data_IF_713786055215
#
_entry.id   IF_713786055215
#
_cell.length_a   1.000
_cell.length_b   1.000
_cell.length_c   1.000
_cell.angle_alpha   90.00
_cell.angle_beta   90.00
_cell.angle_gamma   90.00
#
_symmetry.space_group_name_H-M   'P 1'
#
loop_
_entity.id
_entity.type
_entity.pdbx_description
1 polymer ?
#
# COMPACT_ATOMS: atom_id res chain seq x y z
N UNK A 1 30.52 7.41 28.74
CA UNK A 1 29.01 7.00 27.89
C UNK A 1 29.53 5.59 27.30
N UNK A 2 28.54 4.75 26.72
CA UNK A 2 28.47 3.75 26.14
C UNK A 2 29.05 3.80 24.49
N UNK A 3 28.77 4.54 24.40
CA UNK A 3 29.16 5.21 23.01
C UNK A 3 30.94 5.47 22.85
N UNK A 4 30.96 5.91 23.25
CA UNK A 4 32.43 6.50 23.41
C UNK A 4 33.57 4.91 23.75
N UNK A 5 33.07 4.18 24.79
CA UNK A 5 33.25 3.03 25.02
C UNK A 5 33.14 2.03 23.82
N UNK A 6 32.13 2.23 22.94
CA UNK A 6 31.94 1.11 21.42
C UNK A 6 33.48 1.81 20.82
N UNK A 7 33.21 3.37 20.70
CA UNK A 7 34.45 3.61 19.61
C UNK A 7 35.84 3.17 20.21
N UNK A 8 35.96 3.51 21.56
CA UNK A 8 37.34 3.19 21.67
C UNK A 8 37.39 1.38 21.19
N UNK A 9 36.65 0.53 21.41
CA UNK A 9 36.96 -0.71 21.27
C UNK A 9 36.79 -1.39 19.65
N UNK A 10 36.25 -0.31 18.88
CA UNK A 10 36.51 -0.42 17.65
C UNK A 10 37.46 0.48 17.09
N UNK A 11 38.31 1.24 17.78
CA UNK A 11 40.18 2.41 17.38
C UNK A 11 39.14 3.17 16.20
N UNK A 12 37.81 3.44 16.49
CA UNK A 12 37.42 4.37 15.24
C UNK A 12 36.41 5.46 15.76
N UNK A 13 36.17 6.93 16.01
CA UNK A 13 34.99 7.21 16.12
C UNK A 13 33.97 7.40 15.19
N UNK A 14 33.06 7.21 15.72
CA UNK A 14 31.71 6.22 15.06
C UNK A 14 30.70 8.17 14.31
N UNK A 15 31.21 8.95 15.38
CA UNK A 15 30.25 10.59 15.48
C UNK A 15 31.10 11.63 15.55
N UNK A 16 31.29 12.74 14.74
CA UNK A 16 32.15 13.92 14.75
C UNK A 16 30.93 14.77 14.83
N UNK A 17 31.65 15.81 15.78
CA UNK A 17 31.05 17.11 16.35
C UNK A 17 31.14 18.06 15.38
N UNK A 18 30.20 18.77 14.15
CA UNK A 18 30.18 19.82 13.85
C UNK A 18 29.99 21.11 14.54
N UNK A 19 29.76 22.31 14.19
CA UNK A 19 29.77 23.51 15.34
C UNK A 19 28.11 23.50 16.07
N UNK A 20 27.22 22.69 15.36
CA UNK A 20 25.88 22.35 16.42
C UNK A 20 24.98 21.53 16.03
N UNK A 21 25.12 20.29 15.73
CA UNK A 21 25.22 19.35 15.03
C UNK A 21 26.21 18.15 15.58
N UNK A 22 25.44 16.54 15.89
CA UNK A 22 26.13 15.62 15.89
C UNK A 22 25.97 14.65 14.75
N UNK A 23 27.07 14.51 14.00
CA UNK A 23 26.88 13.94 12.52
C UNK A 23 27.64 12.51 12.80
N UNK A 24 27.12 11.29 11.91
CA UNK A 24 27.88 10.03 11.89
C UNK A 24 29.12 10.57 10.80
N UNK A 25 30.02 9.67 11.18
CA UNK A 25 31.11 9.64 10.07
C UNK A 25 30.99 8.45 9.02
N UNK A 26 32.09 8.09 8.71
CA UNK A 26 32.24 7.12 7.58
C UNK A 26 31.81 5.84 8.00
N UNK A 27 32.66 5.30 8.91
CA UNK A 27 32.75 4.53 9.37
C UNK A 27 31.61 3.92 10.46
N UNK A 28 30.82 5.34 10.94
CA UNK A 28 29.57 5.65 12.04
C UNK A 28 28.43 5.15 10.66
N UNK A 29 28.44 5.54 9.33
CA UNK A 29 27.42 5.38 8.73
C UNK A 29 27.41 3.76 8.26
N UNK A 30 28.57 3.31 8.13
CA UNK A 30 28.74 1.93 7.73
C UNK A 30 28.29 1.34 9.00
N UNK A 31 28.54 1.37 10.06
CA UNK A 31 28.72 0.48 11.56
C UNK A 31 26.74 0.49 11.61
N UNK A 32 25.92 1.94 11.17
CA UNK A 32 24.48 2.25 11.53
C UNK A 32 23.97 1.23 11.06
N UNK A 33 24.11 0.84 9.42
CA UNK A 33 23.44 -0.09 8.55
C UNK A 33 23.51 -1.48 9.18
N UNK A 34 24.54 -1.87 10.07
CA UNK A 34 24.58 -3.08 10.32
C UNK A 34 24.18 -3.23 12.09
N UNK A 35 23.86 -2.42 12.64
CA UNK A 35 23.28 -2.03 14.17
C UNK A 35 21.82 -2.24 13.22
N UNK A 36 21.28 -1.44 12.62
CA UNK A 36 19.76 -1.71 12.01
C UNK A 36 19.18 -3.11 12.15
N UNK A 37 19.97 -3.55 10.98
CA UNK A 37 19.74 -5.27 10.88
C UNK A 37 20.30 -5.72 12.28
N UNK A 38 21.04 -5.72 12.81
CA UNK A 38 20.83 -6.49 14.41
C UNK A 38 19.96 -5.98 15.11
N UNK A 39 19.55 -5.47 15.38
CA UNK A 39 18.09 -4.80 16.20
C UNK A 39 16.91 -5.33 15.76
N UNK A 40 16.42 -5.11 14.17
CA UNK A 40 15.62 -5.70 13.07
C UNK A 40 15.73 -7.72 13.26
N UNK A 41 16.83 -8.26 13.60
CA UNK A 41 17.23 -9.43 13.94
C UNK A 41 16.77 -9.99 15.54
N UNK A 42 17.07 -8.79 16.10
CA UNK A 42 16.86 -8.96 17.88
C UNK A 42 15.16 -9.10 17.84
N UNK A 43 14.69 -7.84 17.96
CA UNK A 43 13.02 -7.40 17.34
C UNK A 43 12.28 -9.17 17.34
N UNK A 44 13.08 -9.04 15.95
CA UNK A 44 12.27 -10.89 15.57
C UNK A 44 12.38 -12.19 16.43
N UNK A 45 13.47 -12.66 16.86
CA UNK A 45 14.02 -13.09 17.88
C UNK A 45 13.17 -12.79 19.26
N UNK A 46 12.64 -11.88 19.68
CA UNK A 46 11.72 -11.15 20.82
C UNK A 46 10.83 -12.08 20.45
N UNK A 47 9.89 -11.06 19.21
CA UNK A 47 8.94 -11.87 18.58
C UNK A 47 8.29 -13.44 18.73
N UNK A 48 9.11 -13.86 18.10
CA UNK A 48 9.44 -15.29 17.94
C UNK A 48 9.17 -16.24 19.42
N UNK A 49 9.81 -15.45 20.24
CA UNK A 49 9.34 -16.13 21.93
C UNK A 49 8.06 -15.76 22.12
N UNK A 50 7.81 -14.26 21.98
CA UNK A 50 6.51 -14.05 22.43
C UNK A 50 5.23 -15.14 21.86
N UNK A 51 5.41 -15.03 20.38
CA UNK A 51 4.72 -16.24 20.43
C UNK A 51 4.59 -17.49 20.54
N UNK A 52 5.76 -17.77 21.26
CA UNK A 52 5.92 -19.42 21.66
C UNK A 52 4.95 -19.10 23.18
N UNK A 53 4.56 -17.90 23.68
CA UNK A 53 4.01 -18.04 24.90
C UNK A 53 2.88 -17.74 25.12
N UNK A 54 2.57 -16.98 23.75
CA UNK A 54 0.99 -16.61 24.03
C UNK A 54 0.16 -17.57 22.60
N UNK A 55 0.86 -18.78 22.63
CA UNK A 55 0.17 -19.86 21.88
C UNK A 55 -1.15 -20.26 21.93
N UNK A 56 -1.82 -19.43 22.79
CA UNK A 56 -3.62 -19.53 23.26
C UNK A 56 -4.50 -18.57 22.58
N UNK A 57 -3.56 -17.48 21.79
CA UNK A 57 -4.74 -16.48 20.96
C UNK A 57 -3.28 -16.18 20.06
N UNK A 58 -3.90 -16.16 18.51
CA UNK A 58 -2.77 -16.04 17.60
C UNK A 58 -4.02 -14.61 17.25
N UNK A 59 -3.01 -13.89 16.86
CA UNK A 59 -3.38 -12.35 16.52
C UNK A 59 -2.55 -12.46 15.07
N UNK A 60 -3.16 -12.49 14.01
CA UNK A 60 -2.77 -12.11 12.46
C UNK A 60 -3.24 -10.49 12.23
N UNK A 61 -1.83 -9.97 12.24
CA UNK A 61 -1.75 -8.37 11.81
C UNK A 61 -1.73 -8.24 10.66
N UNK A 62 -2.61 -7.80 10.23
CA UNK A 62 -3.11 -7.78 8.72
C UNK A 62 -2.97 -6.15 8.34
N UNK A 63 -2.33 -5.71 7.62
CA UNK A 63 -2.15 -4.30 6.64
C UNK A 63 -3.26 -4.55 5.33
N UNK A 64 -4.01 -3.32 5.61
CA UNK A 64 -5.06 -3.19 4.00
C UNK A 64 -5.19 -1.59 3.70
N UNK A 65 -4.88 -1.37 2.27
CA UNK A 65 -5.59 -0.37 2.32
C UNK A 65 -6.89 -0.21 2.50
N UNK A 66 -7.77 1.23 2.25
CA UNK A 66 -8.93 1.78 2.29
C UNK A 66 -10.00 1.37 1.95
N UNK A 67 -9.42 0.69 0.25
CA UNK A 67 -10.50 0.68 -0.77
C UNK A 67 -10.93 -1.24 -0.16
N UNK A 68 -10.25 -1.62 0.73
CA UNK A 68 -10.39 -3.49 0.64
C UNK A 68 -11.39 -3.65 2.03
N UNK A 69 -11.77 -2.86 2.30
CA UNK A 69 -13.04 -3.08 3.43
C UNK A 69 -14.30 -2.92 2.75
N UNK A 70 -15.31 -4.16 3.09
CA UNK A 70 -16.61 -3.81 2.15
C UNK A 70 -17.58 -5.54 2.82
N UNK A 71 -18.20 -5.86 2.49
CA UNK A 71 -18.99 -6.68 2.66
C UNK A 71 -18.26 -8.33 2.22
N UNK A 72 -17.59 -8.17 1.11
CA UNK A 72 -16.42 -9.65 0.30
C UNK A 72 -15.60 -9.57 1.36
N UNK A 73 -15.11 -8.64 2.14
CA UNK A 73 -14.18 -8.67 3.45
C UNK A 73 -14.51 -9.05 4.56
N UNK A 74 -15.71 -8.86 5.01
CA UNK A 74 -15.83 -8.96 6.33
C UNK A 74 -16.43 -10.98 6.10
N UNK A 75 -16.65 -11.03 4.72
CA UNK A 75 -17.33 -12.47 4.21
C UNK A 75 -16.04 -13.44 4.34
N UNK A 76 -14.99 -12.95 4.12
CA UNK A 76 -13.89 -13.55 3.43
C UNK A 76 -12.90 -14.07 5.11
N UNK A 77 -13.46 -13.12 5.84
CA UNK A 77 -12.46 -13.05 7.29
C UNK A 77 -13.07 -14.08 8.24
N UNK A 78 -14.76 -13.98 8.16
CA UNK A 78 -15.33 -14.91 8.59
C UNK A 78 -15.44 -16.15 8.46
N UNK A 79 -15.39 -16.51 6.70
CA UNK A 79 -14.90 -17.71 6.32
C UNK A 79 -13.49 -18.53 6.87
N UNK A 80 -12.77 -17.54 6.39
CA UNK A 80 -11.14 -17.92 7.23
C UNK A 80 -10.86 -18.30 8.52
N UNK A 81 -11.35 -17.59 9.33
CA UNK A 81 -11.75 -17.82 11.27
C UNK A 81 -12.64 -19.21 11.09
N UNK A 82 -13.80 -19.72 10.34
CA UNK A 82 -14.09 -20.96 10.24
C UNK A 82 -13.37 -21.81 10.04
N UNK A 83 -12.59 -21.94 8.97
CA UNK A 83 -11.73 -22.87 8.37
C UNK A 83 -10.87 -23.18 9.33
N UNK A 84 -9.87 -22.28 9.66
CA UNK A 84 -8.89 -22.62 10.56
C UNK A 84 -9.56 -23.21 12.01
N UNK A 85 -10.82 -22.95 12.52
CA UNK A 85 -10.93 -23.31 13.60
C UNK A 85 -10.58 -22.95 14.82
N UNK A 86 -10.01 -22.16 14.86
CA UNK A 86 -9.31 -21.58 16.15
C UNK A 86 -9.57 -19.82 16.27
N UNK A 87 -9.77 -19.02 17.50
CA UNK A 87 -10.23 -17.81 17.70
C UNK A 87 -9.14 -16.81 17.58
N UNK A 88 -9.22 -16.96 16.44
CA UNK A 88 -8.30 -15.69 15.69
C UNK A 88 -8.49 -14.78 16.02
N UNK A 89 -7.88 -13.80 16.09
CA UNK A 89 -7.79 -11.89 16.46
C UNK A 89 -7.35 -11.58 15.33
N UNK A 90 -7.96 -10.85 14.40
CA UNK A 90 -7.23 -9.83 13.29
C UNK A 90 -6.88 -8.53 13.88
N UNK A 91 -6.00 -8.54 13.92
CA UNK A 91 -5.49 -6.74 14.27
C UNK A 91 -5.04 -6.26 12.66
N UNK A 92 -6.08 -4.92 12.25
CA UNK A 92 -5.80 -4.32 11.39
C UNK A 92 -5.61 -2.73 11.11
N UNK A 93 -4.07 -3.08 10.37
CA UNK A 93 -3.32 -1.70 10.07
C UNK A 93 -3.61 -0.73 8.83
N UNK A 94 -4.57 -0.15 8.49
CA UNK A 94 -4.71 0.47 7.19
C UNK A 94 -3.66 1.73 6.70
N UNK A 95 -3.17 1.32 5.65
CA UNK A 95 -2.17 2.40 4.96
C UNK A 95 -2.08 2.58 3.65
N UNK A 96 -1.05 3.56 2.93
CA UNK A 96 -0.67 3.04 2.06
C UNK A 96 0.06 1.78 1.65
N UNK A 97 -0.17 1.22 0.77
CA UNK A 97 0.78 -0.18 0.04
C UNK A 97 2.38 0.31 0.08
N UNK A 98 2.92 1.28 0.24
CA UNK A 98 4.31 1.20 0.06
C UNK A 98 4.94 1.06 1.96
N UNK A 99 4.13 1.91 3.15
CA UNK A 99 4.24 2.03 3.81
C UNK A 99 3.33 0.09 4.39
N UNK A 100 2.90 -0.15 4.33
CA UNK A 100 2.36 -1.28 4.96
C UNK A 100 3.03 -2.81 4.14
N UNK A 101 3.89 -2.67 3.34
CA UNK A 101 4.92 -3.52 2.87
C UNK A 101 5.90 -2.85 3.62
N UNK A 102 6.69 -1.69 3.68
CA UNK A 102 8.08 -1.91 4.64
C UNK A 102 7.74 -2.31 6.09
N UNK A 103 6.46 -1.87 6.50
CA UNK A 103 6.09 -2.91 7.73
C UNK A 103 6.12 -4.55 7.62
N UNK A 104 5.32 -4.39 6.34
CA UNK A 104 5.71 -6.16 6.62
C UNK A 104 7.41 -7.09 6.18
N UNK A 105 8.42 -5.94 5.42
CA UNK A 105 9.34 -6.37 5.60
C UNK A 105 10.01 -6.51 7.08
N UNK A 106 9.28 -6.00 7.70
CA UNK A 106 10.22 -5.40 9.22
C UNK A 106 9.45 -6.31 10.45
N UNK A 107 8.40 -7.40 9.42
CA UNK A 107 8.14 -8.36 10.51
C UNK A 107 7.17 -7.74 11.31
N UNK A 108 6.60 -6.29 11.32
CA UNK A 108 5.29 -5.93 12.47
C UNK A 108 3.86 -6.05 11.43
N UNK A 109 3.57 -6.56 10.31
CA UNK A 109 2.61 -6.92 9.78
C UNK A 109 2.90 -8.73 9.59
N UNK A 110 1.98 -9.39 9.25
CA UNK A 110 1.92 -10.77 8.54
C UNK A 110 1.89 -10.90 7.43
N UNK A 111 0.38 -10.12 6.75
CA UNK A 111 0.09 -10.35 5.49
C UNK A 111 -0.39 -8.56 5.44
N UNK A 112 -0.41 -8.32 3.84
CA UNK A 112 -0.88 -6.86 3.41
C UNK A 112 -1.47 -6.90 2.05
N UNK A 113 -3.02 -7.11 2.23
CA UNK A 113 -3.70 -6.72 1.27
C UNK A 113 -3.21 -4.92 0.75
N UNK A 114 -2.61 -5.07 -0.73
CA UNK A 114 -2.14 -3.97 -1.24
C UNK A 114 -1.98 -4.45 -3.09
N UNK A 115 -1.63 -2.94 -3.95
CA UNK A 115 -1.24 -3.01 -5.11
C UNK A 115 0.05 -3.59 -5.33
N UNK A 116 0.95 -3.99 -6.30
CA UNK A 116 2.14 -4.26 -6.36
C UNK A 116 2.91 -3.08 -6.90
N UNK A 117 4.15 -2.47 -6.87
CA UNK A 117 4.61 -1.46 -7.27
C UNK A 117 5.82 -1.87 -7.86
N UNK A 118 6.49 -2.96 -7.27
CA UNK A 118 7.68 -3.63 -7.91
C UNK A 118 7.96 -4.90 -7.79
N UNK A 119 8.50 -5.57 -8.67
CA UNK A 119 9.16 -7.20 -7.89
C UNK A 119 10.27 -6.93 -6.94
N UNK A 120 9.37 -8.11 -5.83
CA UNK A 120 10.39 -8.38 -5.02
C UNK A 120 10.34 -9.35 -4.43
N UNK A 121 12.28 -9.83 -4.29
CA UNK A 121 12.55 -11.71 -4.22
C UNK A 121 12.06 -11.69 -2.71
N UNK A 122 12.32 -10.40 -1.96
CA UNK A 122 11.55 -11.27 -0.46
C UNK A 122 10.23 -10.96 -0.26
N UNK A 123 9.38 -10.84 -0.69
CA UNK A 123 8.42 -11.25 -1.21
C UNK A 123 7.06 -12.03 -2.12
N UNK A 124 6.45 -12.72 -1.42
CA UNK A 124 5.11 -13.21 -2.25
C UNK A 124 4.06 -12.79 -2.52
N UNK A 125 3.57 -12.88 -3.85
CA UNK A 125 1.84 -12.30 -4.27
C UNK A 125 1.22 -13.12 -5.02
N UNK A 126 0.27 -13.15 -3.85
CA UNK A 126 -1.07 -14.10 -4.55
C UNK A 126 -2.10 -13.22 -5.00
N UNK A 127 -2.67 -13.22 -6.22
CA UNK A 127 -3.76 -12.14 -7.00
C UNK A 127 -5.03 -12.21 -6.38
N UNK A 128 -5.74 -12.07 -5.87
CA UNK A 128 -6.69 -11.70 -5.02
C UNK A 128 -8.15 -11.72 -6.05
N UNK A 129 -8.06 -9.69 -6.14
CA UNK A 129 -8.99 -9.77 -7.14
C UNK A 129 -8.18 -8.50 -8.10
N UNK A 130 -9.01 -7.58 -9.40
CA UNK A 130 -8.76 -6.80 -9.66
C UNK A 130 -9.67 -5.23 -9.63
N UNK A 131 -9.54 -4.18 -10.15
CA UNK A 131 -10.30 -2.96 -9.87
C UNK A 131 -10.22 -2.50 -11.66
N UNK A 132 -11.43 -2.04 -12.23
CA UNK A 132 -11.33 -1.66 -13.39
C UNK A 132 -11.22 0.15 -13.00
N UNK A 133 -10.47 0.89 -14.14
CA UNK A 133 -10.17 1.79 -14.14
C UNK A 133 -10.86 2.59 -15.08
N UNK A 134 -11.77 3.61 -14.05
CA UNK A 134 -13.02 4.20 -14.58
C UNK A 134 -13.07 5.68 -14.45
N UNK A 135 -13.77 6.81 -15.72
CA UNK A 135 -13.56 7.95 -15.14
C UNK A 135 -14.97 8.28 -14.46
N UNK A 136 -14.63 9.08 -13.15
CA UNK A 136 -15.95 9.97 -12.21
C UNK A 136 -15.78 11.31 -12.81
N UNK A 137 -17.01 11.60 -12.61
CA UNK A 137 -17.56 13.15 -13.39
C UNK A 137 -18.74 13.59 -12.12
N UNK A 138 -18.70 14.66 -12.07
CA UNK A 138 -19.86 15.35 -11.38
C UNK A 138 -21.19 14.90 -11.95
N UNK A 139 -22.35 15.03 -11.40
CA UNK A 139 -23.37 14.20 -12.15
C UNK A 139 -24.26 15.53 -12.85
N UNK A 140 -23.69 16.67 -12.81
CA UNK A 140 -24.02 17.75 -13.72
C UNK A 140 -23.12 17.94 -15.16
N UNK A 141 -21.93 17.18 -14.68
CA UNK A 141 -20.93 17.36 -16.04
C UNK A 141 -21.95 16.76 -17.35
N UNK A 142 -21.61 17.31 -18.26
CA UNK A 142 -22.12 16.72 -19.45
C UNK A 142 -21.60 15.44 -20.01
N UNK A 143 -21.21 14.91 -19.49
CA UNK A 143 -20.82 13.33 -19.92
C UNK A 143 -21.66 12.18 -19.01
N UNK A 144 -22.01 12.56 -17.81
CA UNK A 144 -22.65 11.83 -16.63
C UNK A 144 -23.39 11.28 -17.37
N UNK A 145 -24.20 11.42 -18.56
CA UNK A 145 -25.29 10.89 -19.40
C UNK A 145 -25.07 9.74 -20.25
N UNK A 146 -23.55 9.57 -20.12
CA UNK A 146 -22.96 8.26 -20.86
C UNK A 146 -22.80 7.48 -20.16
N UNK A 147 -22.56 6.29 -20.29
CA UNK A 147 -21.92 4.94 -20.01
C UNK A 147 -20.72 4.41 -19.95
N UNK A 148 -20.34 4.82 -20.91
CA UNK A 148 -18.60 4.76 -21.33
C UNK A 148 -18.08 5.63 -22.13
N UNK A 149 -16.99 6.13 -22.38
CA UNK A 149 -15.56 6.62 -22.93
C UNK A 149 -14.22 6.23 -23.66
N UNK A 150 -14.02 7.00 -24.67
CA UNK A 150 -13.41 6.09 -25.67
C UNK A 150 -11.93 6.73 -25.09
N UNK A 151 -10.76 5.95 -25.07
CA UNK A 151 -9.48 6.29 -24.17
C UNK A 151 -8.79 7.65 -25.34
N UNK A 152 -8.80 8.05 -26.39
CA UNK A 152 -8.67 8.90 -26.98
C UNK A 152 -9.26 9.98 -27.17
N UNK A 153 -10.37 9.95 -26.32
CA UNK A 153 -11.54 11.15 -25.84
C UNK A 153 -10.86 12.24 -24.93
N UNK A 154 -10.58 11.02 -23.83
CA UNK A 154 -9.67 11.57 -22.75
C UNK A 154 -8.42 12.71 -22.99
N UNK A 155 -7.83 12.52 -24.19
CA UNK A 155 -6.73 13.47 -24.12
C UNK A 155 -6.79 14.66 -24.69
N UNK A 156 -8.44 15.28 -24.53
CA UNK A 156 -8.96 16.66 -24.09
C UNK A 156 -9.45 17.05 -23.06
N UNK A 157 -8.66 16.29 -22.34
CA UNK A 157 -9.30 16.73 -20.90
C UNK A 157 -7.92 16.45 -19.65
N UNK A 158 -8.13 17.17 -18.45
CA UNK A 158 -7.27 17.63 -17.33
C UNK A 158 -8.09 16.58 -16.37
N UNK A 159 -6.93 15.69 -16.67
CA UNK A 159 -7.96 14.33 -15.09
C UNK A 159 -6.99 14.48 -14.03
N UNK A 160 -7.51 14.13 -12.83
CA UNK A 160 -6.97 13.94 -11.38
C UNK A 160 -6.61 12.73 -11.46
N UNK A 161 -5.69 11.63 -10.56
CA UNK A 161 -5.33 10.34 -10.75
C UNK A 161 -4.24 10.35 -9.46
N UNK A 162 -4.03 9.00 -9.33
CA UNK A 162 -3.13 8.46 -8.30
C UNK A 162 -1.50 9.12 -8.12
N UNK A 163 -0.80 9.46 -7.36
CA UNK A 163 0.21 9.84 -7.41
C UNK A 163 1.45 8.43 -7.63
N UNK A 164 2.40 8.68 -8.65
CA UNK A 164 3.29 7.42 -9.18
C UNK A 164 4.28 7.61 -7.90
N UNK A 165 4.77 6.10 -7.62
CA UNK A 165 6.05 6.13 -6.74
C UNK A 165 5.90 5.59 -5.85
N UNK A 166 4.37 5.43 -5.46
CA UNK A 166 3.60 5.40 -3.41
C UNK A 166 2.50 4.73 -4.16
N UNK A 167 2.23 5.25 -4.72
CA UNK A 167 0.46 4.05 -5.41
C UNK A 167 0.95 3.59 -6.42
N UNK A 168 0.32 1.76 -6.09
CA UNK A 168 0.58 1.28 -7.29
C UNK A 168 -0.10 1.51 -8.06
N UNK A 169 -1.88 1.78 -8.37
CA UNK A 169 -2.01 2.39 -9.40
C UNK A 169 -1.67 3.93 -10.27
N UNK A 170 -1.09 4.47 -9.64
CA UNK A 170 -0.26 5.80 -10.21
C UNK A 170 0.72 5.16 -11.24
N UNK A 171 1.29 4.50 -10.65
CA UNK A 171 2.48 3.51 -11.62
C UNK A 171 1.91 2.85 -12.82
N UNK A 172 0.36 2.23 -12.54
CA UNK A 172 -0.16 1.55 -14.06
C UNK A 172 -0.52 2.19 -14.61
N UNK A 173 -0.30 4.22 -14.03
CA UNK A 173 -1.44 5.19 -15.33
C UNK A 173 -0.25 5.67 -16.14
N UNK A 174 1.08 4.72 -15.78
CA UNK A 174 2.31 5.60 -16.21
C UNK A 174 2.31 5.83 -18.00
N UNK A 175 1.86 4.44 -18.67
CA UNK A 175 1.39 4.35 -19.82
C UNK A 175 0.27 4.98 -20.70
N UNK A 176 -0.64 5.51 -19.65
CA UNK A 176 -1.82 6.34 -20.28
C UNK A 176 -1.07 7.85 -20.33
N UNK A 177 -0.13 8.39 -19.46
CA UNK A 177 0.59 9.63 -19.63
C UNK A 177 1.52 9.57 -20.86
N UNK A 178 2.49 8.27 -20.74
CA UNK A 178 3.10 8.11 -22.08
C UNK A 178 2.31 8.12 -23.33
N UNK A 179 1.34 7.45 -23.53
CA UNK A 179 0.09 7.88 -24.47
C UNK A 179 -0.65 9.58 -24.77
N UNK A 180 0.01 10.35 -24.18
CA UNK A 180 -0.69 11.41 -24.31
C UNK A 180 -1.99 12.32 -23.59
N UNK A 181 -2.09 11.50 -22.53
CA UNK A 181 -3.02 11.70 -21.11
C UNK A 181 -2.77 12.82 -20.81
N UNK A 182 -3.58 13.61 -20.12
CA UNK A 182 -2.85 14.97 -19.37
C UNK A 182 -3.28 14.55 -17.72
N UNK A 183 -2.79 13.67 -16.76
CA UNK A 183 -3.05 13.12 -15.31
C UNK A 183 -2.21 13.93 -14.30
N UNK A 184 -2.96 14.53 -13.64
CA UNK A 184 -2.73 15.31 -12.20
C UNK A 184 -2.38 14.16 -11.46
N UNK A 185 -1.31 13.61 -11.47
CA UNK A 185 -1.18 12.40 -10.58
C UNK A 185 -0.53 13.30 -9.42
N UNK A 186 -1.13 13.64 -8.35
CA UNK A 186 -1.42 13.83 -6.86
C UNK A 186 -2.14 13.80 -5.80
N UNK A 187 -2.88 12.48 -6.17
CA UNK A 187 -3.88 11.96 -5.10
C UNK A 187 -3.44 10.87 -4.98
N UNK A 188 -3.93 10.34 -3.71
CA UNK A 188 -3.66 9.10 -2.48
C UNK A 188 -4.43 8.02 -2.85
N UNK A 189 -5.67 8.36 -3.01
CA UNK A 189 -7.15 7.36 -2.55
C UNK A 189 -7.78 8.18 -3.51
N UNK A 190 -9.28 6.79 -3.46
CA UNK A 190 -10.39 7.76 -4.83
C UNK A 190 -11.53 8.15 -3.77
N UNK A 191 -11.27 8.04 -1.97
CA UNK A 191 -11.69 8.75 -1.44
C UNK A 191 -11.86 10.80 -2.15
N UNK A 192 -10.04 10.69 -1.74
CA UNK A 192 -10.05 11.85 -2.30
C UNK A 192 -10.45 12.18 -3.81
N UNK A 193 -10.38 11.37 -4.66
CA UNK A 193 -10.60 11.63 -6.18
C UNK A 193 -12.38 11.83 -6.31
N UNK A 194 -12.89 11.46 -5.33
CA UNK A 194 -14.42 11.25 -5.66
C UNK A 194 -15.08 12.85 -5.15
N UNK A 195 -14.04 13.30 -3.43
CA UNK A 195 -14.45 14.70 -3.29
C UNK A 195 -13.71 15.91 -4.31
N UNK A 196 -12.80 15.96 -4.96
CA UNK A 196 -12.48 16.28 -5.74
C UNK A 196 -13.86 16.75 -6.90
N UNK A 197 -14.01 15.63 -7.37
CA UNK A 197 -14.97 15.62 -8.53
C UNK A 197 -16.43 16.05 -7.98
N UNK A 198 -16.78 15.70 -6.45
CA UNK A 198 -18.20 16.51 -5.91
C UNK A 198 -18.19 17.70 -5.61
N UNK A 199 -16.60 18.01 -5.36
CA UNK A 199 -16.66 19.79 -5.22
C UNK A 199 -16.65 20.53 -6.44
N UNK A 200 -16.61 20.22 -7.75
CA UNK A 200 -16.08 20.84 -8.68
C UNK A 200 -16.87 20.17 -9.50
N UNK A 201 -17.94 20.42 -10.36
CA UNK A 201 -18.33 19.96 -11.66
C UNK A 201 -17.48 20.11 -13.08
N UNK A 202 -16.20 20.91 -12.51
CA UNK A 202 -15.75 20.97 -14.31
C UNK A 202 -14.18 19.92 -13.80
N UNK A 203 -14.14 19.12 -12.86
CA UNK A 203 -12.59 17.87 -12.23
C UNK A 203 -13.90 16.73 -13.32
N UNK A 204 -12.54 15.90 -13.38
CA UNK A 204 -13.08 14.80 -13.83
C UNK A 204 -11.45 14.12 -13.03
N UNK A 205 -11.74 12.86 -12.80
CA UNK A 205 -11.05 11.46 -12.34
C UNK A 205 -10.70 10.33 -12.70
N UNK A 206 -9.54 9.84 -12.95
CA UNK A 206 -9.14 8.31 -13.04
C UNK A 206 -9.24 7.78 -12.07
N UNK A 207 -10.29 6.91 -11.58
CA UNK A 207 -10.50 5.83 -10.38
C UNK A 207 -10.83 4.66 -10.50
N UNK A 208 -9.81 3.94 -9.62
CA UNK A 208 -10.16 2.66 -10.12
C UNK A 208 -11.14 1.81 -8.90
N UNK A 209 -11.83 1.30 -9.05
CA UNK A 209 -13.48 1.20 -9.15
C UNK A 209 -13.15 0.49 -7.72
N UNK A 210 -13.80 0.57 -6.79
CA UNK A 210 -14.05 0.44 -5.39
C UNK A 210 -15.79 0.39 -4.76
N UNK A 211 -15.99 -0.28 -3.86
CA UNK A 211 -17.25 -0.01 -3.16
C UNK A 211 -17.46 1.32 -2.56
N UNK A 212 -16.69 1.87 -2.30
CA UNK A 212 -16.25 3.34 -1.92
C UNK A 212 -16.59 4.37 -2.54
N UNK A 213 -16.70 4.28 -4.13
CA UNK A 213 -17.05 5.10 -5.01
C UNK A 213 -18.60 5.40 -5.11
N UNK A 214 -19.01 4.36 -4.55
CA UNK A 214 -20.84 4.40 -4.68
C UNK A 214 -21.50 5.25 -3.21
N UNK A 215 -20.13 5.44 -2.48
CA UNK A 215 -21.11 6.38 -1.48
C UNK A 215 -20.83 7.91 -1.80
N UNK A 216 -20.45 8.24 -3.14
CA UNK A 216 -20.89 9.59 -3.74
C UNK A 216 -21.74 10.00 -4.79
N UNK A 217 -22.82 10.41 -4.25
CA UNK A 217 -24.10 10.28 -5.17
C UNK A 217 -24.10 11.48 -6.08
N UNK A 218 -22.94 12.61 -6.00
CA UNK A 218 -22.78 13.78 -7.04
C UNK A 218 -21.86 12.98 -8.13
N UNK A 219 -21.14 11.64 -7.79
CA UNK A 219 -20.18 11.14 -9.03
C UNK A 219 -20.60 9.85 -10.03
N UNK A 220 -20.97 10.36 -11.29
CA UNK A 220 -21.21 9.57 -12.10
C UNK A 220 -20.21 8.88 -12.55
N UNK A 221 -20.13 7.77 -13.25
CA UNK A 221 -18.81 6.60 -13.48
C UNK A 221 -18.99 6.57 -14.71
N UNK A 222 -18.40 6.48 -15.60
CA UNK A 222 -18.13 6.06 -16.92
C UNK A 222 -16.78 4.98 -16.93
N UNK A 223 -17.44 3.68 -17.79
CA UNK A 223 -16.72 2.84 -17.81
C UNK A 223 -15.62 3.85 -19.24
N UNK A 224 -14.24 3.04 -19.72
CA UNK A 224 -12.99 3.82 -20.27
C UNK A 224 -12.42 2.45 -21.57
N UNK A 225 -13.34 2.81 -22.98
CA UNK A 225 -13.15 1.70 -23.64
C UNK A 225 -11.59 1.51 -23.88
N UNK A 226 -11.15 0.57 -24.58
CA UNK A 226 -9.97 -0.17 -24.78
C UNK A 226 -9.06 0.11 -23.73
N UNK A 227 -9.36 0.29 -22.05
CA UNK A 227 -8.52 -0.48 -21.47
C UNK A 227 -8.82 -1.78 -20.87
N UNK A 228 -8.12 -2.31 -19.79
CA UNK A 228 -8.54 -3.97 -19.22
C UNK A 228 -9.37 -3.66 -18.28
N UNK A 229 -10.14 -4.34 -18.35
CA UNK A 229 -11.30 -4.41 -16.88
C UNK A 229 -10.40 -4.86 -15.31
N UNK A 230 -9.09 -5.52 -15.44
CA UNK A 230 -8.51 -6.06 -14.36
C UNK A 230 -7.43 -5.00 -14.34
N UNK A 231 -7.44 -3.82 -14.65
CA UNK A 231 -6.37 -2.66 -14.49
C UNK A 231 -5.65 -2.66 -13.49
N UNK A 232 -6.11 -2.86 -12.31
CA UNK A 232 -5.38 -2.53 -10.85
C UNK A 232 -5.74 -4.13 -10.12
N UNK A 233 -4.33 -4.22 -10.10
CA UNK A 233 -4.85 -5.59 -9.16
C UNK A 233 -4.24 -5.78 -7.69
N UNK A 234 -4.73 -6.29 -7.21
CA UNK A 234 -4.84 -6.59 -5.52
C UNK A 234 -4.52 -7.93 -5.80
N UNK A 235 -3.48 -7.97 -4.65
CA UNK A 235 -2.52 -9.09 -3.99
C UNK A 235 -2.43 -9.14 -2.41
N UNK A 236 -3.13 -10.40 -1.77
CA UNK A 236 -2.27 -10.78 -0.90
C UNK A 236 -0.51 -10.89 -0.56
N UNK A 237 0.19 -10.14 -0.08
CA UNK A 237 1.37 -9.67 -0.14
C UNK A 237 1.83 -10.64 1.28
N UNK A 238 2.57 -11.77 1.40
CA UNK A 238 3.62 -11.74 2.54
C UNK A 238 4.81 -12.28 2.51
N UNK A 239 6.08 -12.26 3.23
CA UNK A 239 7.10 -12.42 3.38
C UNK A 239 7.57 -13.46 2.84
N UNK A 240 8.59 -13.46 2.02
CA UNK A 240 9.34 -14.82 1.30
C UNK A 240 10.37 -15.75 2.17
N UNK A 241 9.85 -16.05 3.46
CA UNK A 241 11.01 -16.33 4.19
C UNK A 241 10.21 -17.58 5.18
N UNK A 242 11.29 -18.66 5.91
CA UNK A 242 11.04 -19.84 6.82
C UNK A 242 10.35 -19.29 8.02
N UNK A 243 10.06 -17.94 8.40
CA UNK A 243 9.88 -17.70 9.52
C UNK A 243 8.06 -16.96 9.41
N UNK A 244 7.39 -17.17 8.31
CA UNK A 244 6.13 -16.30 8.22
C UNK A 244 5.50 -17.41 8.86
N UNK A 245 4.34 -17.12 9.44
CA UNK A 245 2.98 -17.62 10.40
C UNK A 245 2.67 -18.78 9.61
N UNK A 246 2.47 -19.94 9.87
CA UNK A 246 2.05 -21.25 9.43
C UNK A 246 0.33 -20.69 8.54
N UNK A 247 -0.29 -19.96 9.34
CA UNK A 247 -1.41 -19.17 8.84
C UNK A 247 -1.73 -18.83 7.38
N UNK A 248 -0.24 -18.05 7.02
CA UNK A 248 -0.29 -17.68 5.95
C UNK A 248 0.08 -18.67 4.34
N UNK A 249 0.39 -20.47 4.60
CA UNK A 249 -0.35 -20.87 4.23
C UNK A 249 -1.09 -21.50 3.81
#
# INVERSE_FOLDING_TARGET
>A
GAVAQLEKELGTPLFVKSSHQVELTDAGRDFYEYVCLALINLEKGISLVHERVERQYSVLKLGTTFAMQGKQWSQAVQEFKRELGVDLLIDIEQGFTYNLVDELKKGKLDVVFGGKIREDPDLCYLHCWSQELVLGVHRDHPLAKRTSIGLDELRGYDLAGYVAGINPAGEEMRPLVEQGLTIDQSYNDEITLCSLVSSDPSRMALICYSFLVKSFDDVAILTIDGLPKDFHKVYLIYRNDKNRLKIVD
#
